data_IF_493995451265
#
_entry.id   IF_493995451265
#
_cell.length_a   1.000
_cell.length_b   1.000
_cell.length_c   1.000
_cell.angle_alpha   90.00
_cell.angle_beta   90.00
_cell.angle_gamma   90.00
#
_symmetry.space_group_name_H-M   'P 1'
#
loop_
_entity.id
_entity.type
_entity.pdbx_description
1 polymer ?
#
# COMPACT_ATOMS: atom_id res chain seq x y z
N UNK A 1 -53.73 161.03 78.37
CA UNK A 1 -51.92 161.74 78.92
C UNK A 1 -50.93 161.25 78.51
N UNK A 2 -50.25 161.94 77.88
CA UNK A 2 -50.11 163.43 77.38
C UNK A 2 -48.77 163.32 76.89
N UNK A 3 -48.32 163.36 75.21
CA UNK A 3 -47.15 163.57 74.83
C UNK A 3 -46.08 163.36 75.21
N UNK A 4 -45.47 163.04 76.08
CA UNK A 4 -44.73 162.72 77.09
C UNK A 4 -43.74 160.70 76.28
N UNK A 5 -45.04 159.97 76.43
CA UNK A 5 -44.73 158.61 75.58
C UNK A 5 -44.65 158.43 74.17
N UNK A 6 -45.59 159.87 73.84
CA UNK A 6 -45.54 160.18 72.18
C UNK A 6 -43.45 160.27 71.65
N UNK A 7 -43.27 160.89 72.36
CA UNK A 7 -42.04 161.59 72.65
C UNK A 7 -40.58 160.47 72.36
N UNK A 8 -41.03 159.24 73.61
CA UNK A 8 -40.27 158.48 73.85
C UNK A 8 -40.11 157.45 72.88
N UNK A 9 -41.49 156.75 72.63
CA UNK A 9 -41.39 155.86 71.25
C UNK A 9 -41.10 156.74 69.67
N UNK A 10 -41.06 157.91 69.30
CA UNK A 10 -40.08 158.61 68.77
C UNK A 10 -38.83 158.65 68.51
N UNK A 11 -38.31 159.01 69.99
CA UNK A 11 -36.45 158.83 70.32
C UNK A 11 -36.81 156.91 69.91
N UNK A 12 -36.86 156.38 70.54
CA UNK A 12 -36.74 154.52 70.41
C UNK A 12 -36.33 154.37 68.71
N UNK A 13 -37.56 154.92 67.72
CA UNK A 13 -37.55 154.74 66.73
C UNK A 13 -36.50 155.37 65.89
N UNK A 14 -36.04 156.78 66.55
CA UNK A 14 -34.96 157.05 65.72
C UNK A 14 -33.54 156.42 65.83
N UNK A 15 -33.46 155.68 67.62
CA UNK A 15 -32.10 155.25 67.83
C UNK A 15 -32.37 153.60 66.83
N UNK A 16 -33.68 153.02 67.28
CA UNK A 16 -33.56 152.16 66.64
C UNK A 16 -33.20 152.56 64.72
N UNK A 17 -33.81 153.19 64.08
CA UNK A 17 -33.35 153.77 62.85
C UNK A 17 -31.84 154.14 62.52
N UNK A 18 -31.80 154.51 63.82
CA UNK A 18 -29.93 154.84 63.69
C UNK A 18 -28.68 153.74 63.67
N UNK A 19 -29.32 152.31 64.43
CA UNK A 19 -28.88 151.19 64.60
C UNK A 19 -29.26 150.41 63.59
N UNK A 20 -29.97 150.52 63.09
CA UNK A 20 -30.51 149.90 61.52
C UNK A 20 -29.46 150.26 60.42
N UNK A 21 -29.69 151.33 60.65
CA UNK A 21 -28.63 152.41 59.69
C UNK A 21 -26.94 152.09 59.70
N UNK A 22 -26.69 152.84 61.07
CA UNK A 22 -25.27 151.62 61.53
C UNK A 22 -25.06 150.32 61.26
N UNK A 23 -26.22 149.58 61.39
CA UNK A 23 -25.49 148.10 60.89
C UNK A 23 -25.44 147.91 59.40
N UNK A 24 -26.17 148.73 58.81
CA UNK A 24 -26.37 148.60 57.10
C UNK A 24 -25.37 149.24 56.94
N UNK A 25 -24.85 150.18 57.00
CA UNK A 25 -23.27 150.84 56.96
C UNK A 25 -21.80 150.19 56.98
N UNK A 26 -22.61 149.42 58.53
CA UNK A 26 -21.24 148.34 59.09
C UNK A 26 -21.34 147.52 57.96
N UNK A 27 -21.13 147.49 56.88
CA UNK A 27 -20.13 146.32 55.43
C UNK A 27 -20.24 145.27 56.34
N UNK A 28 -20.57 144.03 56.60
CA UNK A 28 -20.16 142.90 56.46
C UNK A 28 -18.69 142.39 56.43
N UNK A 29 -17.84 142.19 57.16
CA UNK A 29 -16.46 142.15 56.92
C UNK A 29 -16.74 141.30 55.58
N UNK A 30 -15.91 141.74 54.25
CA UNK A 30 -15.70 140.74 53.68
C UNK A 30 -14.91 139.10 54.05
N UNK A 31 -13.72 139.45 54.91
CA UNK A 31 -13.29 138.22 55.38
C UNK A 31 -13.75 137.63 56.07
N UNK A 32 -15.36 137.76 56.67
CA UNK A 32 -15.91 136.57 56.88
C UNK A 32 -16.84 135.19 56.19
N UNK A 33 -17.14 135.55 54.82
CA UNK A 33 -17.17 135.15 53.76
C UNK A 33 -15.77 134.42 53.06
N UNK A 34 -14.69 134.80 52.97
CA UNK A 34 -13.44 134.84 52.43
C UNK A 34 -13.25 133.57 53.44
N UNK A 35 -12.76 133.88 54.63
CA UNK A 35 -12.66 132.99 55.67
C UNK A 35 -13.39 131.60 56.36
N UNK A 36 -14.47 132.15 55.63
CA UNK A 36 -15.26 131.17 55.60
C UNK A 36 -15.26 129.78 54.59
N UNK A 37 -15.34 130.18 53.15
CA UNK A 37 -14.70 130.04 51.69
C UNK A 37 -13.36 129.02 51.70
N UNK A 38 -12.25 130.01 52.28
CA UNK A 38 -11.08 128.81 52.70
C UNK A 38 -10.75 128.04 53.92
N UNK A 39 -11.50 128.20 54.75
CA UNK A 39 -12.23 126.95 55.54
C UNK A 39 -12.54 125.88 54.72
N UNK A 40 -13.08 125.84 54.16
CA UNK A 40 -14.01 124.96 53.51
C UNK A 40 -12.98 124.23 52.26
N UNK A 41 -12.30 125.46 51.97
CA UNK A 41 -11.62 124.77 50.40
C UNK A 41 -10.16 123.88 51.21
N UNK A 42 -9.87 124.32 52.84
CA UNK A 42 -9.04 124.07 53.04
C UNK A 42 -9.39 122.40 53.85
N UNK A 43 -10.49 122.39 54.81
CA UNK A 43 -11.30 121.02 54.88
C UNK A 43 -11.23 120.04 53.39
N UNK A 44 -11.83 120.62 52.44
CA UNK A 44 -11.76 119.84 51.09
C UNK A 44 -10.52 119.18 50.59
N UNK A 45 -9.21 119.88 50.66
CA UNK A 45 -7.92 119.39 50.89
C UNK A 45 -6.98 118.85 51.60
N UNK A 46 -7.63 118.74 52.73
CA UNK A 46 -7.29 117.62 53.53
C UNK A 46 -8.14 116.48 53.95
N UNK A 47 -9.56 116.31 53.62
CA UNK A 47 -10.61 115.53 52.68
C UNK A 47 -9.97 114.75 51.52
N UNK A 48 -9.57 115.30 50.44
CA UNK A 48 -8.61 114.45 49.45
C UNK A 48 -7.45 114.17 50.01
N UNK A 49 -6.40 114.68 50.82
CA UNK A 49 -5.78 114.29 51.43
C UNK A 49 -5.63 112.62 51.81
N UNK A 50 -6.48 112.85 53.10
CA UNK A 50 -7.20 111.64 54.23
C UNK A 50 -7.56 110.62 52.61
N UNK A 51 -8.80 110.85 51.81
CA UNK A 51 -9.04 109.53 50.97
C UNK A 51 -7.75 109.51 50.05
N UNK A 52 -6.97 110.13 49.40
CA UNK A 52 -5.62 110.05 48.86
C UNK A 52 -4.94 108.44 49.35
N UNK A 53 -4.91 109.01 50.58
CA UNK A 53 -4.16 108.20 51.95
C UNK A 53 -4.71 106.82 51.72
N UNK A 54 -6.14 106.81 51.59
CA UNK A 54 -7.30 105.39 52.45
C UNK A 54 -7.46 104.87 51.13
N UNK A 55 -7.66 105.28 49.73
CA UNK A 55 -7.05 104.45 48.69
C UNK A 55 -5.53 103.75 47.93
N UNK A 56 -4.50 104.46 48.79
CA UNK A 56 -3.64 104.18 48.49
C UNK A 56 -3.08 102.96 49.49
N UNK A 57 -3.15 103.15 50.84
CA UNK A 57 -3.55 102.08 51.97
C UNK A 57 -3.93 100.71 51.77
N UNK A 58 -5.57 101.19 51.35
CA UNK A 58 -6.39 100.09 50.70
C UNK A 58 -5.75 99.55 49.31
N UNK A 59 -5.07 100.11 48.80
CA UNK A 59 -4.49 99.46 46.96
C UNK A 59 -3.59 98.46 47.51
N UNK A 60 -3.12 99.12 48.79
CA UNK A 60 -1.45 98.12 49.26
C UNK A 60 -1.83 96.93 49.88
N UNK A 61 -3.16 97.10 51.13
CA UNK A 61 -3.67 96.09 51.62
C UNK A 61 -4.11 95.22 50.79
N UNK A 62 -5.19 95.64 49.95
CA UNK A 62 -5.76 94.88 48.36
C UNK A 62 -4.65 93.75 47.90
N UNK A 63 -3.52 94.47 47.38
CA UNK A 63 -2.60 93.73 46.83
C UNK A 63 -1.67 93.08 47.49
N UNK A 64 -1.27 93.08 48.81
CA UNK A 64 -1.20 92.03 50.11
C UNK A 64 -1.92 91.08 50.00
N UNK A 65 -3.18 91.68 50.25
CA UNK A 65 -4.28 90.13 50.49
C UNK A 65 -4.14 89.28 49.10
N UNK A 66 -4.43 89.52 47.90
CA UNK A 66 -4.49 89.37 46.37
C UNK A 66 -3.08 88.19 46.48
N UNK A 67 -2.00 88.80 46.98
CA UNK A 67 -0.49 88.03 46.71
C UNK A 67 -0.13 86.87 48.26
N UNK A 68 -0.82 87.12 49.05
CA UNK A 68 -1.22 85.76 49.93
C UNK A 68 -2.17 84.94 49.63
N UNK A 69 -3.21 85.35 49.13
CA UNK A 69 -4.54 84.23 48.52
C UNK A 69 -3.77 83.99 47.72
N UNK A 70 -3.47 84.30 46.46
CA UNK A 70 -2.22 83.52 45.25
C UNK A 70 -1.30 82.52 45.83
N UNK A 71 -0.62 83.18 46.78
CA UNK A 71 0.37 81.75 47.66
C UNK A 71 -0.16 80.44 48.14
N UNK A 72 -1.26 80.71 48.85
CA UNK A 72 -2.15 79.86 49.40
C UNK A 72 -2.73 78.89 48.60
N UNK A 73 -3.35 79.83 47.45
CA UNK A 73 -3.79 78.98 46.14
C UNK A 73 -2.76 78.16 45.66
N UNK A 74 -1.38 78.58 45.06
CA UNK A 74 -0.17 78.17 44.72
C UNK A 74 -0.08 76.77 45.57
N UNK A 75 -0.08 77.00 46.90
CA UNK A 75 0.42 75.90 47.62
C UNK A 75 -0.70 74.68 47.79
N UNK A 76 -1.88 74.93 47.39
CA UNK A 76 -3.12 74.01 47.84
C UNK A 76 -2.95 72.91 46.35
N UNK A 77 -2.93 73.92 45.02
CA UNK A 77 -2.77 73.65 43.82
C UNK A 77 -1.44 72.15 43.93
N UNK A 78 -0.18 72.81 44.65
CA UNK A 78 0.68 71.48 44.63
C UNK A 78 0.41 70.31 46.06
N UNK A 79 -0.11 71.29 46.76
CA UNK A 79 -0.59 69.84 47.73
C UNK A 79 -1.38 68.97 47.04
N UNK A 80 -2.28 68.98 46.73
CA UNK A 80 -3.67 68.78 45.94
C UNK A 80 -2.76 67.61 44.37
N UNK A 81 -1.55 68.38 44.06
CA UNK A 81 -1.38 67.50 42.78
C UNK A 81 -0.32 66.58 43.64
N UNK A 82 0.35 67.00 44.64
CA UNK A 82 1.36 65.73 45.46
C UNK A 82 0.56 65.07 45.91
N UNK A 83 -0.79 64.86 46.29
CA UNK A 83 -1.73 64.15 47.07
C UNK A 83 -2.29 63.14 45.37
N UNK A 84 -2.77 63.85 44.56
CA UNK A 84 -2.74 62.85 43.31
C UNK A 84 -2.04 61.96 42.67
N UNK A 85 -0.29 62.44 42.98
CA UNK A 85 0.34 61.54 42.60
C UNK A 85 0.91 60.69 43.46
N UNK A 86 0.37 60.63 44.60
CA UNK A 86 1.19 59.62 45.54
C UNK A 86 -0.75 58.49 45.44
N UNK A 87 -1.76 58.92 45.77
CA UNK A 87 -2.49 58.17 45.36
C UNK A 87 -3.00 57.41 44.02
N UNK A 88 -2.20 58.08 43.09
CA UNK A 88 -1.60 57.22 42.04
C UNK A 88 -1.04 56.38 41.82
N UNK A 89 0.00 56.86 42.66
CA UNK A 89 1.38 55.87 42.68
C UNK A 89 0.86 54.70 43.48
N UNK A 90 0.33 54.72 44.58
CA UNK A 90 -0.14 53.49 45.32
C UNK A 90 -1.36 52.34 44.38
N UNK A 91 -1.96 53.30 43.76
CA UNK A 91 -2.93 52.44 42.89
C UNK A 91 -2.27 51.47 41.84
N UNK A 92 -0.93 52.14 41.38
CA UNK A 92 0.25 51.28 40.51
C UNK A 92 0.55 50.39 41.17
N UNK A 93 0.95 50.60 42.19
CA UNK A 93 1.59 49.40 43.29
C UNK A 93 0.77 48.45 43.24
N UNK A 94 -0.40 48.67 44.02
CA UNK A 94 -1.81 47.53 43.91
C UNK A 94 -1.34 47.35 42.51
N UNK A 95 -1.94 47.65 41.65
CA UNK A 95 -2.27 46.84 40.66
C UNK A 95 -0.92 46.17 39.78
N UNK A 96 0.00 46.65 40.08
CA UNK A 96 1.66 45.84 39.58
C UNK A 96 1.41 44.35 41.11
N UNK A 97 1.36 44.57 42.33
CA UNK A 97 0.97 43.35 42.90
C UNK A 97 0.07 42.49 42.60
N UNK A 98 -0.96 43.24 42.14
CA UNK A 98 -2.25 42.07 41.79
C UNK A 98 -2.03 41.43 40.60
N UNK A 99 -0.93 41.91 39.47
CA UNK A 99 -0.38 41.39 38.36
C UNK A 99 -0.02 40.27 38.58
N UNK A 100 0.95 40.57 39.57
CA UNK A 100 2.47 39.55 40.06
C UNK A 100 1.74 38.30 40.56
N UNK A 101 0.12 38.43 41.43
CA UNK A 101 -0.46 37.54 41.46
C UNK A 101 -0.77 36.91 41.12
N UNK A 102 -1.80 37.61 39.53
CA UNK A 102 -2.08 36.90 38.49
C UNK A 102 -1.55 36.08 37.86
N UNK A 103 -0.37 36.54 37.54
CA UNK A 103 1.25 35.79 36.63
C UNK A 103 1.53 34.45 37.52
N UNK A 104 0.94 34.46 38.82
CA UNK A 104 1.89 33.81 39.99
C UNK A 104 0.93 32.36 39.86
N UNK A 105 -0.74 32.85 40.08
CA UNK A 105 -1.40 31.86 39.80
C UNK A 105 -1.69 31.19 38.50
N UNK A 106 -1.57 31.69 37.51
CA UNK A 106 -1.53 31.16 36.59
C UNK A 106 -0.81 30.05 36.17
N UNK A 107 0.63 30.07 36.66
CA UNK A 107 1.93 30.03 36.45
C UNK A 107 1.94 28.78 37.12
N UNK A 108 1.59 28.43 38.46
CA UNK A 108 1.43 27.29 39.48
C UNK A 108 -0.22 26.61 39.01
N UNK A 109 -1.14 26.91 38.56
CA UNK A 109 -2.35 26.46 37.81
C UNK A 109 -1.70 25.45 36.82
N UNK A 110 -1.33 25.98 35.77
CA UNK A 110 -0.48 25.61 34.85
C UNK A 110 0.25 24.23 35.04
N UNK A 111 1.55 24.65 35.88
CA UNK A 111 2.40 23.74 36.07
C UNK A 111 1.64 22.52 36.49
N UNK A 112 0.45 22.96 37.54
CA UNK A 112 -0.15 21.95 38.11
C UNK A 112 -0.80 20.92 37.32
N UNK A 113 -1.30 21.89 35.98
CA UNK A 113 -2.55 21.36 35.25
C UNK A 113 -1.53 20.13 34.34
N UNK A 114 -0.06 20.51 33.62
CA UNK A 114 0.49 19.95 32.99
C UNK A 114 1.09 19.10 33.74
N UNK A 115 1.37 18.91 34.99
CA UNK A 115 1.87 17.71 35.62
C UNK A 115 0.62 16.63 36.02
N UNK A 116 -0.68 17.30 35.88
CA UNK A 116 -1.49 16.60 35.81
C UNK A 116 -1.61 15.38 34.85
N UNK A 117 -1.54 16.20 33.49
CA UNK A 117 -1.92 15.79 32.69
C UNK A 117 -0.58 14.98 31.88
N UNK A 118 0.42 15.03 32.15
CA UNK A 118 1.84 13.95 32.02
C UNK A 118 1.32 12.89 32.93
N UNK A 119 1.14 12.91 34.01
CA UNK A 119 1.13 11.82 34.98
C UNK A 119 -0.37 10.84 34.56
N UNK A 120 -1.63 11.38 33.95
CA UNK A 120 -2.62 10.86 33.71
C UNK A 120 -2.34 9.73 32.04
N UNK A 121 -1.34 10.92 31.31
CA UNK A 121 -0.65 10.15 29.80
C UNK A 121 0.02 8.95 29.94
N UNK A 122 0.90 8.96 31.05
CA UNK A 122 1.88 7.87 31.65
C UNK A 122 0.84 6.83 31.92
N UNK A 123 -0.02 7.10 32.69
CA UNK A 123 -0.95 5.74 33.58
C UNK A 123 -1.57 5.15 32.15
N UNK A 124 -2.34 6.27 31.12
CA UNK A 124 -2.93 5.78 29.62
C UNK A 124 -1.37 4.98 28.99
N UNK A 125 -0.38 5.28 29.07
CA UNK A 125 0.49 4.33 27.90
C UNK A 125 0.87 3.21 28.27
N UNK A 126 1.03 3.30 29.95
CA UNK A 126 0.81 1.80 30.84
C UNK A 126 -0.06 0.73 30.45
N UNK A 127 -1.62 1.75 30.49
CA UNK A 127 -2.66 1.17 29.55
C UNK A 127 -2.53 0.19 28.46
N UNK A 128 -2.29 0.93 27.53
CA UNK A 128 -2.29 0.54 26.23
C UNK A 128 -1.05 -0.32 25.99
N UNK A 129 -0.04 0.06 27.04
CA UNK A 129 0.93 -1.29 26.74
C UNK A 129 0.81 -2.58 27.13
N UNK A 130 0.04 -2.51 28.38
CA UNK A 130 -0.67 -4.05 28.44
C UNK A 130 -1.51 -4.13 27.98
N UNK A 131 -2.49 -3.25 27.24
CA UNK A 131 -3.63 -4.10 26.07
C UNK A 131 -2.76 -4.64 25.47
N UNK A 132 -2.09 -3.75 24.43
CA UNK A 132 -0.95 -4.46 24.08
C UNK A 132 -0.20 -5.97 24.07
N UNK A 133 0.32 -5.91 25.22
CA UNK A 133 1.05 -7.27 25.59
C UNK A 133 -0.11 -8.35 25.78
N UNK A 134 -1.00 -8.01 26.39
CA UNK A 134 -2.47 -9.14 26.08
C UNK A 134 -2.96 -9.72 24.67
N UNK A 135 -2.65 -7.99 23.98
CA UNK A 135 -3.42 -8.86 22.45
C UNK A 135 -2.34 -9.68 21.58
N UNK A 136 -1.26 -9.34 21.68
CA UNK A 136 0.06 -9.64 21.15
C UNK A 136 0.06 -11.47 21.62
N UNK A 137 0.11 -11.26 23.39
CA UNK A 137 0.12 -12.61 23.62
C UNK A 137 -1.58 -14.01 23.03
N UNK A 138 -2.28 -13.32 23.29
CA UNK A 138 -3.72 -13.27 22.47
C UNK A 138 -3.24 -14.23 21.14
N UNK A 139 -2.96 -13.34 20.54
CA UNK A 139 -2.43 -13.61 18.89
C UNK A 139 -1.57 -14.61 18.98
N UNK A 140 -0.10 -14.57 19.19
CA UNK A 140 1.04 -15.89 19.72
C UNK A 140 0.37 -16.70 20.10
N UNK A 141 -0.65 -16.75 20.79
CA UNK A 141 -1.48 -18.32 20.99
C UNK A 141 -2.56 -18.83 20.40
N UNK A 142 -3.62 -17.84 19.78
CA UNK A 142 -4.35 -18.32 18.62
C UNK A 142 -3.18 -18.97 17.26
N UNK A 143 -2.30 -17.96 16.82
CA UNK A 143 -1.43 -18.41 15.61
C UNK A 143 -1.08 -19.52 15.94
N UNK A 144 -0.48 -20.20 17.17
CA UNK A 144 0.17 -21.52 17.60
C UNK A 144 -1.02 -22.32 17.66
N UNK A 145 -2.36 -22.24 18.16
CA UNK A 145 -3.15 -23.24 17.95
C UNK A 145 -3.65 -23.55 16.43
N UNK A 146 -3.49 -22.48 15.73
CA UNK A 146 -4.12 -22.51 14.13
C UNK A 146 -2.95 -23.06 13.29
N UNK A 147 -1.54 -22.81 13.65
CA UNK A 147 -0.70 -23.53 12.79
C UNK A 147 -0.67 -25.47 13.37
N UNK A 148 -0.80 -25.69 14.70
CA UNK A 148 -1.10 -26.93 14.75
C UNK A 148 -2.24 -27.62 14.53
N UNK A 149 -3.44 -26.84 14.30
CA UNK A 149 -5.23 -27.27 13.57
C UNK A 149 -4.34 -27.71 12.16
N UNK A 150 -3.57 -26.67 11.79
CA UNK A 150 -2.83 -27.19 10.41
C UNK A 150 -2.21 -28.22 9.88
N UNK A 151 -1.01 -28.26 11.01
CA UNK A 151 -0.47 -29.49 10.96
C UNK A 151 -0.92 -30.45 11.07
N UNK A 152 -2.31 -30.59 12.11
CA UNK A 152 -3.09 -31.88 12.35
C UNK A 152 -3.92 -32.05 10.46
N UNK A 153 -4.91 -31.28 9.99
CA UNK A 153 -5.28 -30.98 9.31
C UNK A 153 -4.26 -31.57 7.59
N UNK A 154 -3.26 -30.80 7.50
CA UNK A 154 -2.33 -31.11 6.64
C UNK A 154 -1.88 -32.81 6.98
N UNK A 155 -1.28 -33.12 8.09
CA UNK A 155 -1.15 -34.33 8.05
C UNK A 155 -2.11 -35.49 8.10
N UNK A 156 -3.61 -34.82 8.43
CA UNK A 156 -4.69 -36.18 7.85
C UNK A 156 -4.84 -36.37 6.61
N UNK A 157 -4.70 -34.93 5.98
CA UNK A 157 -4.79 -35.03 4.00
C UNK A 157 -3.82 -35.69 3.39
N UNK A 158 -2.79 -35.22 3.76
CA UNK A 158 -1.34 -35.83 3.59
C UNK A 158 -1.39 -37.65 3.52
N UNK A 159 -1.41 -37.93 4.83
CA UNK A 159 -1.30 -39.37 5.47
C UNK A 159 -3.05 -40.30 4.44
N UNK A 160 -3.75 -39.68 4.62
CA UNK A 160 -4.95 -40.33 3.79
C UNK A 160 -4.63 -40.09 2.30
N UNK A 161 -4.13 -38.96 1.57
CA UNK A 161 -4.10 -39.08 0.00
C UNK A 161 -3.17 -39.75 -0.29
N UNK A 162 -1.58 -39.67 0.72
CA UNK A 162 -0.61 -40.65 0.32
C UNK A 162 -0.50 -42.01 0.16
N UNK A 163 -1.65 -42.49 1.56
CA UNK A 163 -1.69 -43.85 1.53
C UNK A 163 -2.75 -44.43 0.35
N UNK A 164 -3.90 -43.21 -0.21
CA UNK A 164 -4.64 -43.43 -1.37
C UNK A 164 -3.84 -44.25 -2.79
N UNK A 165 -3.18 -42.92 -3.16
CA UNK A 165 -2.85 -42.64 -4.15
C UNK A 165 -1.27 -43.80 -4.19
N UNK A 166 -0.75 -44.25 -3.48
CA UNK A 166 0.74 -45.06 -3.34
C UNK A 166 -0.45 -46.40 -3.29
N UNK A 167 -1.26 -46.83 -2.40
CA UNK A 167 -1.97 -47.83 -2.73
C UNK A 167 -2.51 -47.94 -4.06
N UNK A 168 -3.13 -47.35 -4.69
CA UNK A 168 -3.24 -47.29 -5.94
C UNK A 168 -1.75 -47.58 -6.70
N UNK A 169 -1.30 -46.83 -6.96
CA UNK A 169 -0.05 -46.84 -7.67
C UNK A 169 0.74 -48.34 -7.74
N UNK A 170 1.09 -48.55 -6.29
CA UNK A 170 1.55 -50.17 -5.91
C UNK A 170 0.85 -50.88 -6.56
N UNK A 171 -0.73 -50.80 -6.21
CA UNK A 171 -1.55 -52.30 -7.12
C UNK A 171 -1.47 -52.14 -8.36
N UNK A 172 -1.60 -51.11 -9.26
CA UNK A 172 -1.48 -50.85 -10.28
C UNK A 172 -0.09 -51.61 -11.10
N UNK A 173 1.37 -51.19 -9.80
CA UNK A 173 2.55 -51.59 -9.91
C UNK A 173 2.42 -53.29 -10.12
N UNK A 174 2.13 -53.82 -9.14
CA UNK A 174 1.89 -55.05 -9.18
C UNK A 174 1.22 -55.95 -9.65
N UNK A 175 0.09 -55.20 -10.63
CA UNK A 175 -0.83 -55.72 -11.57
C UNK A 175 0.09 -56.09 -12.75
N UNK A 176 0.77 -55.12 -13.02
CA UNK A 176 1.87 -54.79 -14.17
C UNK A 176 2.79 -56.14 -14.21
N UNK A 177 3.20 -56.21 -12.77
CA UNK A 177 4.46 -56.89 -12.82
C UNK A 177 3.72 -58.50 -12.57
N UNK A 178 2.78 -59.05 -12.07
CA UNK A 178 2.03 -59.73 -12.48
C UNK A 178 1.63 -60.59 -13.65
N UNK A 179 1.00 -59.39 -14.71
CA UNK A 179 1.07 -59.40 -16.21
C UNK A 179 2.47 -59.78 -16.73
N UNK A 180 3.29 -59.14 -16.26
CA UNK A 180 4.86 -59.38 -17.20
C UNK A 180 5.15 -60.87 -16.50
N UNK A 181 4.96 -61.48 -15.56
CA UNK A 181 5.40 -62.78 -15.32
C UNK A 181 4.52 -63.65 -16.19
N UNK A 182 3.39 -63.37 -15.90
CA UNK A 182 2.17 -64.59 -17.18
C UNK A 182 2.96 -63.91 -18.12
N UNK A 183 3.05 -63.14 -18.76
CA UNK A 183 3.45 -62.62 -20.26
C UNK A 183 5.11 -63.41 -20.49
N UNK A 184 5.63 -63.89 -19.67
CA UNK A 184 7.06 -64.34 -19.42
C UNK A 184 6.84 -66.09 -19.26
N UNK A 185 5.63 -66.39 -18.44
CA UNK A 185 5.51 -67.70 -18.50
C UNK A 185 4.56 -68.67 -19.71
N UNK A 186 3.92 -67.43 -20.22
CA UNK A 186 3.59 -67.50 -21.86
C UNK A 186 4.73 -68.06 -22.42
N UNK A 187 5.76 -66.91 -22.92
CA UNK A 187 6.72 -67.20 -23.87
C UNK A 187 7.87 -68.31 -23.51
N UNK A 188 7.89 -68.91 -22.36
CA UNK A 188 8.33 -69.96 -21.75
C UNK A 188 7.42 -71.51 -22.63
N UNK A 189 6.32 -71.00 -22.91
CA UNK A 189 5.47 -72.14 -23.26
C UNK A 189 5.53 -72.36 -25.07
N UNK A 190 5.87 -70.61 -25.46
CA UNK A 190 6.18 -70.44 -27.00
C UNK A 190 7.45 -71.55 -27.14
N UNK A 191 8.46 -71.29 -26.23
CA UNK A 191 9.41 -71.86 -26.72
C UNK A 191 9.29 -73.52 -26.99
N UNK A 192 8.54 -74.41 -26.26
CA UNK A 192 8.37 -75.51 -26.43
C UNK A 192 7.51 -75.66 -27.85
N UNK A 193 6.65 -74.49 -28.45
CA UNK A 193 5.72 -75.02 -29.69
C UNK A 193 6.73 -74.71 -31.28
N UNK A 194 8.04 -74.29 -30.99
CA UNK A 194 8.68 -73.78 -31.98
C UNK A 194 9.72 -75.28 -32.48
N UNK A 195 10.12 -76.30 -31.50
CA UNK A 195 10.63 -77.37 -31.48
C UNK A 195 10.01 -77.96 -32.80
N UNK A 196 8.67 -78.24 -32.09
CA UNK A 196 7.81 -79.28 -32.91
C UNK A 196 7.63 -79.04 -34.72
N UNK A 197 7.56 -77.45 -34.44
CA UNK A 197 7.95 -77.26 -36.83
C UNK A 197 9.02 -76.90 -36.93
N UNK A 198 10.41 -77.12 -36.04
CA UNK A 198 11.67 -77.53 -36.71
C UNK A 198 11.67 -78.90 -37.15
N UNK A 199 11.17 -80.30 -36.21
CA UNK A 199 11.52 -81.76 -37.02
C UNK A 199 10.70 -81.83 -37.64
N UNK A 200 9.06 -81.08 -38.00
CA UNK A 200 8.38 -81.41 -39.42
C UNK A 200 9.38 -81.34 -41.17
N UNK A 201 10.34 -80.01 -40.47
CA UNK A 201 11.24 -79.36 -41.73
C UNK A 201 12.64 -80.59 -41.86
N UNK A 202 12.51 -81.37 -40.58
CA UNK A 202 14.20 -81.83 -41.14
C UNK A 202 13.78 -83.46 -41.26
N UNK A 203 12.37 -83.67 -42.05
CA UNK A 203 12.75 -84.97 -42.53
C UNK A 203 12.71 -85.19 -44.12
N UNK A 204 13.59 -86.37 -44.67
CA UNK A 204 13.61 -86.01 -45.78
C UNK A 204 12.68 -86.41 -46.75
N UNK A 205 11.46 -87.81 -46.12
CA UNK A 205 10.05 -87.88 -46.87
C UNK A 205 9.56 -86.82 -46.90
N UNK A 206 9.09 -85.85 -45.99
CA UNK A 206 8.23 -84.75 -45.45
C UNK A 206 8.47 -83.30 -46.82
N UNK A 207 9.79 -83.17 -46.83
CA UNK A 207 10.34 -82.21 -47.63
C UNK A 207 10.30 -82.60 -49.43
N UNK A 208 10.43 -84.01 -49.49
CA UNK A 208 10.01 -84.88 -50.89
C UNK A 208 8.40 -84.43 -51.19
N UNK A 209 7.39 -84.35 -50.62
CA UNK A 209 5.84 -84.43 -50.44
C UNK A 209 5.46 -83.02 -50.46
N UNK A 210 6.34 -81.94 -49.92
CA UNK A 210 6.33 -80.56 -50.22
C UNK A 210 6.70 -80.25 -51.11
N UNK A 211 7.36 -80.57 -51.40
CA UNK A 211 8.37 -80.08 -53.16
C UNK A 211 7.37 -80.90 -54.32
N UNK A 212 6.95 -81.63 -54.38
CA UNK A 212 5.63 -82.19 -54.84
C UNK A 212 4.50 -81.31 -55.42
N UNK A 213 4.04 -81.13 -53.98
CA UNK A 213 3.02 -80.06 -53.76
C UNK A 213 2.95 -78.46 -54.24
N UNK A 214 4.50 -78.63 -54.34
CA UNK A 214 4.34 -76.94 -54.85
C UNK A 214 4.74 -76.75 -56.20
N UNK A 215 5.24 -78.07 -56.65
CA UNK A 215 5.35 -78.09 -57.98
C UNK A 215 3.90 -78.38 -58.85
N UNK A 216 3.11 -79.04 -58.19
CA UNK A 216 1.49 -79.58 -58.30
C UNK A 216 1.51 -77.75 -58.44
N UNK A 217 0.84 -77.23 -57.68
CA UNK A 217 0.82 -75.80 -57.12
C UNK A 217 0.81 -74.21 -58.79
N UNK A 218 2.20 -75.01 -59.01
CA UNK A 218 3.04 -73.91 -60.21
C UNK A 218 2.35 -74.76 -61.44
N UNK A 219 2.57 -75.77 -61.43
CA UNK A 219 2.13 -76.34 -62.52
C UNK A 219 0.61 -76.41 -62.68
N UNK A 220 -0.60 -76.27 -62.07
CA UNK A 220 -2.13 -76.00 -61.84
C UNK A 220 -1.77 -74.22 -62.16
N UNK A 221 -1.30 -73.51 -61.65
CA UNK A 221 -1.54 -71.98 -62.19
C UNK A 221 -1.25 -71.58 -63.65
N UNK A 222 0.12 -72.30 -64.38
CA UNK A 222 0.72 -72.41 -65.54
C UNK A 222 -0.18 -72.99 -67.03
N UNK A 223 -0.50 -74.19 -66.46
CA UNK A 223 -0.95 -75.07 -67.31
C UNK A 223 -2.39 -75.33 -66.94
N UNK A 224 -3.35 -75.92 -68.19
CA UNK A 224 -4.89 -76.53 -67.82
C UNK A 224 -4.32 -78.33 -67.73
N UNK A 225 -5.25 -78.88 -67.16
CA UNK A 225 -5.05 -80.30 -66.87
C UNK A 225 -5.31 -81.42 -67.71
N UNK A 226 -5.61 -80.53 -69.04
CA UNK A 226 -5.23 -81.97 -70.02
C UNK A 226 -4.23 -81.10 -70.60
N UNK A 227 -3.57 -80.48 -70.25
CA UNK A 227 -2.00 -80.63 -70.71
C UNK A 227 -0.58 -80.88 -70.36
N UNK A 228 -0.64 -81.28 -68.70
CA UNK A 228 -0.07 -82.25 -67.80
C UNK A 228 -0.52 -83.40 -66.92
N UNK A 229 0.27 -84.49 -66.81
CA UNK A 229 -0.15 -85.61 -66.08
C UNK A 229 0.69 -85.64 -65.39
N UNK A 230 0.04 -86.84 -63.65
CA UNK A 230 0.87 -86.75 -62.76
C UNK A 230 1.22 -88.28 -63.03
N UNK A 231 2.73 -88.60 -62.38
CA UNK A 231 2.26 -90.09 -62.22
C UNK A 231 2.97 -90.75 -63.52
N UNK A 232 3.39 -90.38 -64.87
CA UNK A 232 3.40 -91.08 -66.02
C UNK A 232 4.23 -91.42 -66.68
N UNK A 233 4.46 -93.11 -66.99
CA UNK A 233 5.56 -93.22 -67.57
C UNK A 233 5.62 -92.70 -69.43
N UNK A 234 7.03 -92.28 -69.22
CA UNK A 234 7.15 -91.25 -70.83
C UNK A 234 7.63 -92.19 -71.50
N UNK A 235 8.09 -93.53 -71.64
CA UNK A 235 8.71 -94.17 -72.37
C UNK A 235 7.62 -95.69 -72.17
N UNK A 236 7.06 -96.25 -73.53
CA UNK A 236 6.56 -97.56 -73.44
C UNK A 236 6.81 -98.48 -72.90
N UNK A 237 6.76 -99.54 -72.12
CA UNK A 237 8.15 -100.66 -71.38
C UNK A 237 8.76 -100.29 -70.53
N UNK A 238 9.00 -98.75 -70.38
CA UNK A 238 10.55 -98.71 -69.52
C UNK A 238 10.10 -99.36 -68.03
N UNK A 239 8.59 -98.59 -66.97
CA UNK A 239 8.46 -99.46 -66.07
C UNK A 239 9.25 -97.74 -65.14
N UNK A 240 9.51 -97.00 -65.71
CA UNK A 240 9.95 -95.39 -65.20
C UNK A 240 8.81 -94.66 -64.58
N UNK A 241 8.27 -94.39 -63.88
CA UNK A 241 7.12 -92.94 -63.37
C UNK A 241 8.25 -91.98 -62.62
N UNK A 242 7.09 -90.79 -63.30
CA UNK A 242 7.92 -89.61 -63.28
C UNK A 242 6.43 -88.94 -62.43
N UNK A 243 6.90 -88.31 -61.99
CA UNK A 243 6.08 -87.59 -61.01
C UNK A 243 5.02 -86.58 -61.60
N UNK A 244 5.59 -85.70 -62.53
CA UNK A 244 4.81 -84.80 -63.47
C UNK A 244 4.91 -84.94 -65.07
N UNK A 245 4.47 -84.73 -65.94
CA UNK A 245 4.46 -84.89 -67.28
C UNK A 245 4.25 -84.01 -68.28
N UNK A 246 4.56 -83.53 -69.00
CA UNK A 246 3.98 -82.38 -69.92
C UNK A 246 3.86 -83.04 -71.77
N UNK A 247 2.29 -82.86 -71.70
CA UNK A 247 2.36 -83.26 -73.58
C UNK A 247 2.30 -82.26 -74.14
N UNK A 248 3.17 -82.94 -75.31
CA UNK A 248 3.75 -81.80 -76.43
C UNK A 248 2.58 -83.09 -77.55
N UNK A 249 1.71 -81.95 -78.58
CA UNK A 249 1.22 -82.48 -79.65
C UNK A 249 2.69 -83.53 -80.40
N UNK A 250 2.90 -84.65 -80.87
CA UNK A 250 3.88 -84.60 -81.54
C UNK A 250 3.51 -84.63 -82.94
N UNK A 251 4.52 -84.31 -83.73
CA UNK A 251 4.89 -83.93 -85.24
C UNK A 251 4.92 -85.37 -86.25
N UNK A 252 4.62 -86.99 -85.92
CA UNK A 252 4.48 -87.93 -86.55
C UNK A 252 3.14 -88.06 -86.84
N UNK A 253 3.03 -89.06 -88.28
CA UNK A 253 1.95 -89.43 -89.09
C UNK A 253 1.36 -90.36 -87.91
N UNK A 254 1.79 -91.21 -86.73
CA UNK A 254 1.22 -91.66 -85.89
C UNK A 254 0.39 -91.60 -84.33
N UNK A 255 -0.14 -89.62 -84.44
CA UNK A 255 -0.53 -89.03 -83.51
C UNK A 255 -0.02 -89.03 -82.12
N UNK A 256 0.60 -89.97 -81.97
CA UNK A 256 1.02 -90.12 -80.46
C UNK A 256 1.81 -89.16 -79.66
N UNK A 257 1.34 -88.73 -78.26
CA UNK A 257 1.68 -87.25 -77.79
C UNK A 257 3.06 -87.97 -77.27
N UNK A 258 4.50 -86.86 -77.35
CA UNK A 258 5.41 -86.96 -76.60
C UNK A 258 5.56 -86.50 -74.79
N UNK A 259 5.67 -87.01 -73.71
CA UNK A 259 5.92 -86.37 -72.90
C UNK A 259 7.19 -86.27 -72.70
N UNK A 260 7.23 -84.76 -71.74
CA UNK A 260 8.66 -84.25 -71.50
C UNK A 260 8.77 -84.53 -69.63
N UNK A 261 9.50 -85.06 -69.32
CA UNK A 261 9.41 -85.49 -67.92
C UNK A 261 9.73 -84.32 -67.09
N UNK A 262 8.71 -84.20 -65.95
CA UNK A 262 9.45 -83.02 -65.01
C UNK A 262 9.77 -84.11 -64.00
N UNK A 263 10.79 -84.23 -62.68
CA UNK A 263 11.47 -84.55 -61.59
C UNK A 263 11.05 -83.50 -60.75
N UNK A 264 10.62 -83.53 -59.51
CA UNK A 264 10.56 -83.20 -58.48
C UNK A 264 11.92 -82.82 -57.50
N UNK A 265 12.52 -84.03 -57.93
CA UNK A 265 13.54 -84.10 -56.75
C UNK A 265 15.28 -83.70 -57.17
N UNK A 266 14.98 -82.05 -56.49
CA UNK A 266 16.16 -81.56 -56.75
C UNK A 266 16.64 -81.56 -55.04
N UNK A 267 17.89 -81.69 -54.95
CA UNK A 267 18.96 -81.61 -54.09
C UNK A 267 18.94 -80.21 -53.08
N UNK A 268 17.89 -79.56 -52.14
CA UNK A 268 18.06 -78.26 -52.19
C UNK A 268 18.75 -77.97 -51.54
N UNK A 269 19.02 -78.55 -50.35
CA UNK A 269 20.28 -78.66 -49.19
C UNK A 269 21.95 -78.39 -49.76
N UNK A 270 22.08 -79.07 -50.74
CA UNK A 270 23.20 -79.02 -51.37
C UNK A 270 23.46 -77.65 -52.23
N UNK A 271 22.30 -77.10 -53.36
CA UNK A 271 22.24 -75.75 -53.45
C UNK A 271 22.06 -75.01 -52.33
N UNK A 272 21.37 -74.93 -51.61
CA UNK A 272 21.59 -73.94 -50.18
C UNK A 272 22.32 -73.47 -50.00
N UNK A 273 23.44 -74.43 -49.64
CA UNK A 273 24.87 -74.79 -48.95
C UNK A 273 25.76 -73.78 -49.87
N UNK A 274 25.75 -74.26 -51.22
CA UNK A 274 26.25 -73.02 -52.89
C UNK A 274 25.74 -71.87 -52.86
N UNK A 275 24.68 -71.68 -52.49
CA UNK A 275 24.16 -70.02 -52.15
C UNK A 275 24.67 -69.23 -51.22
N UNK A 276 24.44 -70.32 -50.25
CA UNK A 276 25.33 -69.65 -48.77
C UNK A 276 26.99 -69.34 -49.03
N UNK A 277 27.23 -70.16 -49.64
CA UNK A 277 28.94 -70.23 -50.19
C UNK A 277 29.50 -68.42 -51.33
N UNK A 278 28.33 -68.60 -52.34
CA UNK A 278 28.50 -67.69 -52.72
C UNK A 278 28.04 -66.18 -52.35
N UNK A 279 27.08 -66.36 -51.64
CA UNK A 279 26.87 -65.09 -50.66
C UNK A 279 27.77 -64.67 -49.98
N UNK A 280 28.03 -65.00 -49.13
CA UNK A 280 29.39 -65.14 -48.22
C UNK A 280 30.69 -64.75 -49.13
N UNK A 281 30.96 -65.10 -50.23
CA UNK A 281 31.82 -64.94 -51.30
C UNK A 281 33.35 -65.80 -51.44
N UNK A 282 32.48 -66.50 -50.63
CA UNK A 282 34.10 -67.98 -50.59
C UNK A 282 33.94 -68.74 -51.46
N UNK A 283 35.33 -68.77 -52.39
CA UNK A 283 35.36 -69.16 -53.76
C UNK A 283 35.52 -70.74 -53.81
N UNK A 284 36.40 -70.76 -52.63
CA UNK A 284 36.78 -72.26 -52.15
C UNK A 284 35.56 -73.00 -52.08
N UNK A 285 34.58 -72.92 -50.57
CA UNK A 285 33.72 -73.19 -50.54
C UNK A 285 32.11 -73.51 -51.78
N UNK A 286 32.39 -72.36 -51.92
CA UNK A 286 31.61 -72.55 -53.33
C UNK A 286 31.96 -73.35 -54.49
N UNK A 287 33.26 -74.09 -54.64
CA UNK A 287 33.84 -75.31 -55.80
C UNK A 287 33.42 -77.11 -55.09
N UNK A 288 33.55 -76.47 -53.88
CA UNK A 288 33.57 -77.77 -52.82
C UNK A 288 31.92 -78.41 -53.21
N UNK A 289 31.05 -77.42 -52.43
CA UNK A 289 29.80 -77.36 -52.31
C UNK A 289 29.18 -77.65 -54.13
N UNK A 290 29.81 -76.88 -54.74
CA UNK A 290 29.11 -77.03 -56.43
C UNK A 290 29.66 -78.38 -56.91
N UNK A 291 30.80 -78.93 -56.66
CA UNK A 291 31.40 -80.79 -57.03
C UNK A 291 30.47 -81.79 -56.31
N UNK A 292 30.12 -81.45 -54.89
CA UNK A 292 29.32 -81.95 -54.17
C UNK A 292 27.47 -82.45 -54.52
N UNK A 293 27.00 -80.90 -55.00
CA UNK A 293 25.42 -80.92 -55.44
C UNK A 293 25.79 -81.60 -57.20
N UNK A 294 26.82 -81.49 -57.95
CA UNK A 294 26.77 -82.04 -59.40
C UNK A 294 26.62 -83.62 -58.97
N UNK A 295 27.75 -84.54 -58.01
CA UNK A 295 27.70 -85.65 -57.78
C UNK A 295 26.56 -85.90 -57.35
N UNK A 296 25.73 -85.16 -56.38
CA UNK A 296 24.40 -85.74 -56.15
C UNK A 296 23.01 -85.82 -57.07
N UNK A 297 23.34 -84.53 -58.33
CA UNK A 297 22.83 -84.05 -59.09
C UNK A 297 22.61 -85.83 -60.04
N UNK A 298 24.01 -86.19 -60.45
CA UNK A 298 24.22 -87.11 -61.43
C UNK A 298 24.05 -88.37 -60.73
N UNK A 299 24.18 -88.87 -59.57
CA UNK A 299 23.64 -90.00 -58.64
C UNK A 299 21.70 -90.11 -58.44
N UNK A 300 20.90 -89.23 -58.36
CA UNK A 300 19.70 -88.95 -58.79
C UNK A 300 19.38 -88.93 -60.21
N UNK A 301 20.25 -88.31 -60.72
CA UNK A 301 19.30 -88.76 -63.15
C UNK A 301 19.74 -89.85 -62.99
#
# INVERSE_FOLDING_TARGET
MTTFQAWLALAALLLNLLLLVWLLLRRPAANGREELLAALATGNDRLERELRREISDSSRSSRQELATTFATFQQTLVQQSAEAIRTQNAQIDAFSQQLALLQKTLSDTLTTQLQSVSESNARRMVEVRETLEQQLAQLQQTNSAKLDEMRKTVDEKLQTTLETRLGESFKQVADRLEQVHKGLGEMQSLAVGVGNLQRVLTNVKTRGVFGEVQLEALLEQVLTTDQYAKQVETKPRSGQRVDFAIRFPGRGDDGSPVWLPIDAKFPRDDYERLLDAHERADAAAAELAGKALEARIRTEA
#
